data_IF_883612877633
#
_entry.id   IF_883612877633
#
_cell.length_a   1.000
_cell.length_b   1.000
_cell.length_c   1.000
_cell.angle_alpha   90.00
_cell.angle_beta   90.00
_cell.angle_gamma   90.00
#
_symmetry.space_group_name_H-M   'P 1'
#
loop_
_entity.id
_entity.type
_entity.pdbx_description
1 polymer ?
#
# COMPACT_ATOMS: atom_id res chain seq x y z
N UNK A 1 -5.68 -6.87 -24.39
CA UNK A 1 -4.74 -6.73 -23.20
C UNK A 1 -5.37 -7.76 -21.98
N UNK A 2 -4.95 -8.98 -21.68
CA UNK A 2 -5.14 -9.58 -20.12
C UNK A 2 -5.04 -9.07 -19.08
N UNK A 3 -5.08 -7.73 -18.82
CA UNK A 3 -5.35 -6.87 -17.75
C UNK A 3 -5.97 -7.85 -16.58
N UNK A 4 -6.83 -7.57 -15.81
CA UNK A 4 -7.32 -8.03 -14.67
C UNK A 4 -8.62 -8.77 -15.01
N UNK A 5 -8.58 -9.12 -15.97
CA UNK A 5 -10.19 -9.35 -16.44
C UNK A 5 -10.07 -10.96 -15.66
N UNK A 6 -11.43 -10.96 -15.16
CA UNK A 6 -12.12 -12.40 -14.40
C UNK A 6 -11.15 -12.55 -12.59
N UNK A 7 -10.33 -11.38 -12.76
CA UNK A 7 -9.55 -11.42 -11.45
C UNK A 7 -10.40 -11.44 -10.89
N UNK A 8 -10.28 -12.09 -9.03
CA UNK A 8 -11.30 -11.58 -8.12
C UNK A 8 -9.86 -10.44 -7.19
N UNK A 9 -10.66 -9.43 -6.81
CA UNK A 9 -9.50 -8.27 -6.09
C UNK A 9 -10.09 -7.46 -4.75
N UNK A 10 -9.79 -7.86 -3.72
CA UNK A 10 -9.92 -7.24 -2.63
C UNK A 10 -9.27 -5.79 -2.57
N UNK A 11 -10.19 -4.20 -2.31
CA UNK A 11 -9.27 -3.09 -2.08
C UNK A 11 -10.34 -2.93 -0.95
N UNK A 12 -9.14 -2.54 0.19
CA UNK A 12 -9.32 -1.93 1.03
C UNK A 12 -9.83 -0.50 1.45
N UNK A 13 -10.30 0.15 2.37
CA UNK A 13 -10.36 1.50 2.45
C UNK A 13 -11.63 2.00 1.44
N UNK A 14 -12.18 1.49 0.39
CA UNK A 14 -12.70 1.08 -0.85
C UNK A 14 -14.11 2.12 -1.09
N UNK A 15 -14.37 2.99 0.05
CA UNK A 15 -15.64 3.31 0.11
C UNK A 15 -15.69 5.01 -0.33
N UNK A 16 -13.94 5.41 -0.34
CA UNK A 16 -14.04 6.81 -0.92
C UNK A 16 -13.00 6.94 -1.36
N UNK A 17 -12.41 7.92 -1.94
CA UNK A 17 -11.29 8.33 -2.56
C UNK A 17 -10.56 7.89 -2.98
N UNK A 18 -9.14 7.37 -2.86
CA UNK A 18 -8.22 7.17 -3.73
C UNK A 18 -9.20 4.82 -4.07
N UNK A 19 -9.33 4.90 -2.81
CA UNK A 19 -9.71 3.39 -2.47
C UNK A 19 -11.01 2.80 -3.51
N UNK A 20 -11.83 3.85 -3.62
CA UNK A 20 -12.89 3.59 -4.51
C UNK A 20 -12.33 3.83 -6.14
N UNK A 21 -11.61 4.95 -6.61
CA UNK A 21 -11.15 5.16 -7.84
C UNK A 21 -10.71 3.93 -8.24
N UNK A 22 -9.68 2.61 -6.75
CA UNK A 22 -9.20 2.47 -7.18
C UNK A 22 -10.37 0.79 -7.72
N UNK A 23 -11.24 0.43 -6.94
CA UNK A 23 -12.08 -0.09 -7.34
C UNK A 23 -13.29 -0.11 -8.33
N UNK A 24 -13.30 1.37 -9.00
CA UNK A 24 -14.30 1.31 -10.13
C UNK A 24 -13.37 1.21 -11.19
N UNK A 25 -11.86 1.57 -11.03
CA UNK A 25 -10.93 0.99 -12.54
C UNK A 25 -11.02 -0.22 -12.41
N UNK A 26 -10.36 -0.60 -11.39
CA UNK A 26 -10.09 -2.53 -11.65
C UNK A 26 -11.66 -3.29 -12.19
N UNK A 27 -12.91 -2.70 -11.48
CA UNK A 27 -14.22 -3.25 -12.29
C UNK A 27 -14.37 -3.00 -13.95
N UNK A 28 -13.91 -1.30 -14.15
CA UNK A 28 -13.88 -1.45 -15.45
C UNK A 28 -13.07 -2.39 -16.35
N UNK A 29 -12.08 -2.95 -15.52
CA UNK A 29 -11.63 -3.64 -16.52
C UNK A 29 -11.59 -4.92 -16.35
N UNK A 30 -12.52 -5.34 -15.89
CA UNK A 30 -13.00 -6.77 -15.88
C UNK A 30 -13.03 -7.62 -14.65
N UNK A 31 -12.35 -6.70 -13.69
CA UNK A 31 -12.29 -7.73 -12.23
C UNK A 31 -13.71 -7.82 -11.72
N UNK A 32 -13.43 -8.55 -10.77
CA UNK A 32 -14.52 -8.74 -9.64
C UNK A 32 -14.42 -7.94 -8.41
N UNK A 33 -14.54 -7.64 -7.51
CA UNK A 33 -14.18 -6.00 -6.58
C UNK A 33 -15.06 -6.75 -5.51
N UNK A 34 -14.03 -6.95 -4.55
CA UNK A 34 -14.43 -7.25 -3.14
C UNK A 34 -13.85 -5.76 -2.65
N UNK A 35 -15.54 -4.86 -2.34
CA UNK A 35 -15.22 -3.34 -1.60
C UNK A 35 -15.30 -3.47 -0.02
N UNK A 36 -14.13 -3.02 0.31
CA UNK A 36 -14.14 -3.35 1.83
C UNK A 36 -13.81 -1.45 2.44
N UNK A 37 -15.04 -1.28 3.52
CA UNK A 37 -14.66 -0.14 3.91
C UNK A 37 -15.48 -0.13 5.63
N UNK A 38 -14.68 0.24 6.43
CA UNK A 38 -15.56 0.34 7.67
C UNK A 38 -16.49 1.59 7.71
N UNK A 39 -16.28 2.38 7.00
CA UNK A 39 -17.64 3.80 6.91
C UNK A 39 -17.64 4.85 7.80
N UNK A 40 -15.98 4.79 8.52
CA UNK A 40 -15.51 5.56 9.68
C UNK A 40 -15.27 7.08 8.74
N UNK A 41 -14.95 7.31 9.89
CA UNK A 41 -14.19 9.20 10.16
C UNK A 41 -13.00 9.30 9.64
N UNK A 42 -12.02 9.87 8.81
CA UNK A 42 -10.76 10.36 8.89
C UNK A 42 -9.70 9.76 10.02
N UNK A 43 -10.04 10.28 11.33
CA UNK A 43 -9.70 9.92 12.22
C UNK A 43 -9.79 8.21 12.91
N UNK A 44 -10.62 7.37 12.04
CA UNK A 44 -11.10 6.30 12.32
C UNK A 44 -12.31 5.90 13.18
N UNK A 45 -12.68 7.36 13.81
CA UNK A 45 -14.14 7.16 14.53
C UNK A 45 -15.38 6.93 14.10
N UNK A 46 -16.13 6.10 14.35
CA UNK A 46 -17.45 5.32 13.64
C UNK A 46 -17.47 4.45 12.60
N UNK A 47 -18.89 3.86 11.99
CA UNK A 47 -18.41 2.56 11.39
C UNK A 47 -20.12 3.08 10.49
N UNK A 48 -19.78 2.25 9.42
CA UNK A 48 -21.30 2.55 8.62
C UNK A 48 -20.91 1.98 7.26
N UNK A 49 -22.27 1.17 6.80
CA UNK A 49 -22.58 0.12 5.41
C UNK A 49 -22.27 1.51 4.57
N UNK A 50 -23.01 2.44 4.14
CA UNK A 50 -23.41 3.38 3.28
C UNK A 50 -22.38 3.52 2.25
N UNK A 51 -21.23 3.57 2.63
CA UNK A 51 -20.22 4.17 1.35
C UNK A 51 -19.33 2.97 0.66
N UNK A 52 -19.17 1.66 1.07
CA UNK A 52 -19.43 0.48 0.63
C UNK A 52 -20.16 -0.23 -0.70
N UNK A 53 -21.54 -0.20 0.26
CA UNK A 53 -22.73 0.01 -0.49
C UNK A 53 -22.96 0.55 -1.85
N UNK A 54 -22.34 2.21 -1.77
CA UNK A 54 -22.37 3.19 -2.91
C UNK A 54 -21.78 2.83 -3.99
N UNK A 55 -20.55 2.71 -3.39
CA UNK A 55 -19.62 2.30 -4.61
C UNK A 55 -19.96 0.50 -5.08
N UNK A 56 -20.51 -0.29 -4.87
CA UNK A 56 -20.58 -1.04 -4.76
C UNK A 56 -21.96 -0.96 -6.53
N UNK A 57 -22.80 -0.27 -5.62
CA UNK A 57 -24.05 0.20 -6.50
C UNK A 57 -23.42 0.38 -7.43
N UNK A 58 -22.49 1.83 -7.72
CA UNK A 58 -22.12 2.36 -8.92
C UNK A 58 -21.03 1.52 -9.95
N UNK A 59 -20.65 0.11 -9.49
CA UNK A 59 -19.88 -0.51 -10.08
C UNK A 59 -20.60 -1.46 -10.54
N UNK A 60 -21.80 -2.03 -10.18
CA UNK A 60 -22.73 -2.92 -11.09
C UNK A 60 -23.79 -1.84 -11.94
N UNK A 61 -24.04 -0.92 -11.52
CA UNK A 61 -24.94 -0.22 -12.52
C UNK A 61 -24.03 0.49 -14.06
N UNK A 62 -22.76 0.38 -13.50
CA UNK A 62 -21.88 -0.08 -14.71
C UNK A 62 -21.25 -1.28 -15.54
N UNK A 63 -21.85 -2.35 -14.70
CA UNK A 63 -21.95 -3.56 -15.43
C UNK A 63 -20.92 -4.31 -14.91
N UNK A 64 -20.44 -4.01 -13.89
CA UNK A 64 -19.19 -4.25 -13.31
C UNK A 64 -19.98 -5.81 -12.65
N UNK A 65 -18.68 -6.38 -11.68
CA UNK A 65 -19.00 -7.37 -10.34
C UNK A 65 -18.64 -6.66 -9.50
N UNK A 66 -19.49 -6.56 -8.14
CA UNK A 66 -18.87 -6.32 -6.79
C UNK A 66 -19.33 -6.71 -5.63
N UNK A 67 -19.27 -6.53 -4.33
CA UNK A 67 -19.65 -6.97 -3.18
C UNK A 67 -19.08 -6.06 -2.42
N UNK A 68 -20.03 -5.99 -0.87
CA UNK A 68 -19.52 -5.09 -0.21
C UNK A 68 -18.83 -5.63 1.07
N UNK A 69 -17.73 -5.32 1.76
CA UNK A 69 -17.65 -6.05 3.10
C UNK A 69 -17.04 -4.73 4.15
N UNK A 70 -17.42 -4.64 5.71
CA UNK A 70 -17.75 -3.82 6.24
C UNK A 70 -16.41 -4.01 7.22
N UNK A 71 -15.97 -5.24 7.36
CA UNK A 71 -14.72 -5.64 8.62
C UNK A 71 -13.81 -4.62 8.87
N UNK A 72 -13.18 -4.77 10.02
CA UNK A 72 -11.98 -4.04 10.47
C UNK A 72 -10.59 -5.16 9.71
N UNK A 73 -10.08 -4.18 8.96
CA UNK A 73 -8.82 -4.47 8.83
C UNK A 73 -7.87 -4.33 10.11
N UNK A 74 -7.66 -3.81 11.24
CA UNK A 74 -7.15 -3.77 12.41
C UNK A 74 -7.44 -4.92 13.18
N UNK A 75 -7.91 -5.80 12.79
CA UNK A 75 -8.42 -7.56 13.34
C UNK A 75 -8.55 -8.51 12.76
N UNK A 76 -7.61 -9.32 13.26
CA UNK A 76 -7.05 -10.97 12.25
C UNK A 76 -8.51 -11.24 11.93
N UNK A 77 -9.56 -11.58 12.47
CA UNK A 77 -11.02 -11.97 12.63
C UNK A 77 -11.91 -11.16 11.49
N UNK A 78 -11.29 -9.54 11.28
CA UNK A 78 -11.80 -9.29 10.45
C UNK A 78 -11.12 -9.60 9.17
N UNK A 79 -9.78 -9.42 8.95
CA UNK A 79 -9.03 -9.54 7.81
C UNK A 79 -9.95 -10.66 7.17
N UNK A 80 -9.54 -12.21 7.69
CA UNK A 80 -10.58 -13.31 7.08
C UNK A 80 -11.57 -13.30 6.60
N UNK A 81 -12.31 -12.36 7.52
CA UNK A 81 -14.04 -12.75 6.71
C UNK A 81 -13.72 -11.69 5.70
N UNK A 82 -13.16 -10.67 5.38
CA UNK A 82 -12.67 -10.04 3.87
C UNK A 82 -12.63 -11.06 3.08
N UNK A 83 -11.24 -11.86 3.31
CA UNK A 83 -10.53 -12.62 2.13
C UNK A 83 -12.38 -13.91 1.87
N UNK A 84 -12.54 -14.09 3.05
CA UNK A 84 -13.65 -15.04 2.87
C UNK A 84 -14.80 -14.65 2.00
N UNK A 85 -15.01 -13.16 2.59
CA UNK A 85 -16.35 -13.11 1.13
C UNK A 85 -15.78 -12.95 -0.19
N UNK A 86 -14.72 -12.41 -0.75
CA UNK A 86 -14.12 -12.70 -2.16
C UNK A 86 -13.88 -14.31 -2.42
N UNK A 87 -13.72 -15.30 -1.15
CA UNK A 87 -13.96 -17.06 -1.88
C UNK A 87 -15.47 -16.91 -2.13
N UNK A 88 -16.50 -16.38 -0.82
CA UNK A 88 -17.77 -17.18 -0.63
C UNK A 88 -18.72 -16.35 -2.23
N UNK A 89 -18.15 -15.37 -2.37
CA UNK A 89 -18.89 -14.49 -3.98
C UNK A 89 -18.68 -14.68 -5.32
N UNK A 90 -16.69 -14.96 -5.02
CA UNK A 90 -16.82 -14.94 -6.44
C UNK A 90 -16.05 -16.04 -6.32
N UNK A 91 -15.74 -16.91 -5.57
CA UNK A 91 -14.80 -18.53 -5.41
C UNK A 91 -13.77 -18.19 -5.45
N UNK A 92 -12.62 -17.37 -5.46
CA UNK A 92 -11.34 -17.20 -5.51
C UNK A 92 -10.66 -15.96 -4.90
N UNK A 93 -9.38 -15.14 -4.64
CA UNK A 93 -8.92 -14.10 -4.11
C UNK A 93 -7.44 -14.41 -5.06
N UNK A 94 -7.44 -13.22 -5.99
CA UNK A 94 -6.20 -12.81 -6.90
C UNK A 94 -5.56 -11.84 -6.60
N UNK A 95 -5.64 -11.04 -6.19
CA UNK A 95 -5.13 -9.52 -5.55
C UNK A 95 -5.88 -9.14 -4.12
N UNK A 96 -4.33 -8.26 -3.48
CA UNK A 96 -5.33 -7.55 -2.83
C UNK A 96 -4.59 -6.09 -2.76
N UNK A 97 -5.28 -4.74 -2.62
CA UNK A 97 -4.67 -3.48 -2.66
C UNK A 97 -5.64 -3.17 -1.05
N UNK A 98 -4.15 -3.13 -0.39
CA UNK A 98 -4.26 -2.75 1.01
C UNK A 98 -3.81 -1.40 0.89
N UNK A 99 -5.06 -0.59 1.02
CA UNK A 99 -5.64 1.13 0.82
C UNK A 99 -5.70 1.60 1.99
N UNK A 100 -6.71 0.76 3.00
CA UNK A 100 -7.50 1.48 4.37
C UNK A 100 -6.33 2.47 5.23
N UNK A 101 -6.72 3.02 6.02
CA UNK A 101 -5.90 4.50 6.49
C UNK A 101 -6.79 5.54 7.24
N UNK A 102 -6.01 5.92 8.01
CA UNK A 102 -6.67 6.95 9.06
C UNK A 102 -5.10 8.06 9.36
N UNK A 103 -5.43 9.03 10.06
CA UNK A 103 -4.64 10.01 10.25
C UNK A 103 -4.77 10.40 11.86
N UNK A 104 -3.61 10.54 12.62
CA UNK A 104 -4.15 10.76 13.74
C UNK A 104 -2.65 11.97 14.42
N UNK A 105 -2.57 12.93 13.00
CA UNK A 105 -0.94 13.31 13.63
C UNK A 105 -0.99 13.80 14.66
N UNK A 106 0.24 14.59 15.06
CA UNK A 106 1.27 14.97 16.26
C UNK A 106 2.17 14.91 16.42
N UNK A 107 2.63 16.26 16.98
CA UNK A 107 4.42 16.50 16.93
C UNK A 107 4.86 15.13 18.09
N UNK A 108 6.30 14.45 17.58
CA UNK A 108 6.34 13.32 18.03
C UNK A 108 6.29 13.36 19.71
N UNK A 109 6.56 14.54 20.70
CA UNK A 109 6.63 14.88 22.39
C UNK A 109 5.41 14.69 22.73
N UNK A 110 4.38 15.18 21.81
CA UNK A 110 3.03 15.19 22.31
C UNK A 110 1.76 13.92 21.76
N UNK A 111 2.57 12.92 21.00
CA UNK A 111 2.39 12.14 20.69
C UNK A 111 1.42 11.10 21.34
N UNK A 112 0.12 10.42 21.92
CA UNK A 112 -0.39 9.91 22.30
C UNK A 112 -0.60 8.73 22.06
N UNK A 113 -0.17 7.80 22.56
CA UNK A 113 -0.04 6.20 22.73
C UNK A 113 -1.09 5.88 21.99
N UNK A 114 -2.29 5.76 22.15
CA UNK A 114 -3.55 5.70 21.66
C UNK A 114 -3.87 5.91 20.05
N UNK A 115 -2.84 7.26 19.45
CA UNK A 115 -2.95 7.76 18.13
C UNK A 115 -1.71 7.46 17.72
N UNK A 116 -0.54 7.09 18.25
CA UNK A 116 0.35 5.76 17.35
C UNK A 116 -0.04 4.40 17.14
N UNK A 117 -0.91 4.03 18.36
CA UNK A 117 -1.08 2.00 18.21
C UNK A 117 -2.19 2.04 17.36
N UNK A 118 -3.07 3.20 17.08
CA UNK A 118 -4.24 3.31 15.95
C UNK A 118 -3.90 2.97 14.89
N UNK A 119 -2.79 4.12 14.46
CA UNK A 119 -2.57 3.84 13.06
C UNK A 119 -1.83 2.99 12.46
N UNK A 120 -0.92 2.91 13.46
CA UNK A 120 -0.23 0.78 13.17
C UNK A 120 -1.50 0.10 13.02
N UNK A 121 -1.89 0.19 13.87
CA UNK A 121 -3.05 -1.17 13.87
C UNK A 121 -4.11 -1.28 12.69
N UNK A 122 -4.42 0.04 11.98
CA UNK A 122 -5.07 0.10 10.62
C UNK A 122 -3.86 -0.24 9.26
N UNK A 123 -2.79 0.45 9.42
CA UNK A 123 -1.88 0.68 8.58
C UNK A 123 -1.24 -0.45 8.12
N UNK A 124 -0.38 -0.44 9.25
CA UNK A 124 0.39 -1.95 9.18
C UNK A 124 -0.09 -3.46 9.22
N UNK A 125 -0.25 -2.85 10.86
CA UNK A 125 -1.26 -4.71 11.07
C UNK A 125 -2.27 -4.85 9.66
N UNK A 126 -3.33 -4.07 9.59
CA UNK A 126 -4.47 -4.55 8.31
C UNK A 126 -3.45 -4.54 7.33
N UNK A 127 -3.11 -4.27 6.54
CA UNK A 127 -2.03 -4.63 5.54
C UNK A 127 -1.22 -5.96 5.81
N UNK A 128 -0.47 -6.54 6.71
CA UNK A 128 -0.60 -7.49 7.29
C UNK A 128 -1.63 -8.64 7.28
N UNK A 129 -2.71 -8.38 7.66
CA UNK A 129 -3.73 -9.14 8.34
C UNK A 129 -4.30 -9.66 7.10
N UNK A 130 -4.70 -8.68 6.19
CA UNK A 130 -5.55 -8.88 4.81
C UNK A 130 -4.41 -9.66 3.90
N UNK A 131 -3.08 -9.74 3.79
CA UNK A 131 -2.35 -10.01 2.93
C UNK A 131 -2.13 -11.28 3.42
N UNK A 132 -2.18 -11.28 4.94
CA UNK A 132 -1.42 -13.34 5.97
C UNK A 132 -2.65 -14.12 5.39
N UNK A 133 -4.49 -13.56 5.42
CA UNK A 133 -5.59 -14.29 5.21
C UNK A 133 -5.70 -14.48 3.54
N UNK A 134 -4.74 -14.08 2.77
CA UNK A 134 -5.06 -14.24 1.60
C UNK A 134 -3.85 -15.11 0.92
N UNK A 135 -2.83 -15.69 1.76
CA UNK A 135 -1.60 -15.83 0.95
C UNK A 135 -1.68 -17.59 1.14
N UNK A 136 -2.21 -17.85 1.66
CA UNK A 136 -2.42 -19.62 1.22
C UNK A 136 -2.99 -20.03 0.02
N UNK A 137 -4.21 -18.96 -0.31
CA UNK A 137 -4.86 -19.17 -1.53
C UNK A 137 -4.04 -18.61 -2.67
N UNK A 138 -2.50 -17.75 -2.45
CA UNK A 138 -2.26 -17.05 -3.69
C UNK A 138 -0.93 -17.89 -3.77
N UNK A 139 -0.67 -18.84 -2.84
CA UNK A 139 0.60 -20.13 -2.86
C UNK A 139 -0.14 -20.82 -3.76
N UNK A 140 -1.53 -21.44 -2.95
CA UNK A 140 -2.41 -22.53 -3.54
C UNK A 140 -1.95 -22.90 -5.77
N UNK A 141 -2.90 -21.27 -5.78
CA UNK A 141 -3.04 -21.35 -7.25
C UNK A 141 -1.94 -20.51 -7.29
N UNK A 142 -0.59 -20.45 -7.24
CA UNK A 142 0.60 -20.18 -7.88
C UNK A 142 0.16 -18.70 -8.29
N UNK A 143 -0.55 -17.91 -8.34
CA UNK A 143 -0.35 -16.27 -8.79
C UNK A 143 -0.90 -15.55 -7.21
N UNK A 144 -0.58 -14.52 -7.00
CA UNK A 144 -0.95 -13.59 -6.83
C UNK A 144 -0.47 -12.21 -6.73
N UNK A 145 -0.93 -11.54 -6.58
CA UNK A 145 -0.98 -9.34 -6.26
C UNK A 145 -0.90 -8.75 -5.33
N UNK A 146 0.07 -8.29 -4.65
CA UNK A 146 -0.08 -7.36 -3.71
C UNK A 146 0.10 -5.88 -3.80
N UNK A 147 -1.01 -4.69 -3.76
CA UNK A 147 -0.14 -3.31 -3.75
C UNK A 147 -0.49 -2.89 -2.66
N UNK A 148 0.12 -2.60 -1.72
CA UNK A 148 0.03 -1.87 -0.47
C UNK A 148 0.35 -0.01 -1.23
N UNK A 149 -0.92 0.66 -0.32
CA UNK A 149 -0.35 2.29 0.10
C UNK A 149 0.29 2.31 0.72
N UNK A 150 1.65 2.84 0.52
CA UNK A 150 2.82 3.66 1.47
C UNK A 150 2.59 5.21 1.04
N UNK A 151 3.56 6.05 0.68
CA UNK A 151 3.61 7.43 1.21
C UNK A 151 4.82 8.26 0.75
N UNK A 152 4.66 9.07 0.17
CA UNK A 152 6.17 10.05 0.48
C UNK A 152 6.15 10.61 2.20
N UNK A 153 5.19 10.75 3.07
CA UNK A 153 5.32 10.43 4.57
C UNK A 153 6.51 9.51 5.08
N UNK A 154 6.62 8.23 4.67
CA UNK A 154 6.95 7.63 4.66
C UNK A 154 8.56 6.67 4.47
N UNK A 155 8.99 7.36 2.97
CA UNK A 155 9.82 7.17 2.43
C UNK A 155 10.75 8.27 2.45
N UNK A 156 10.39 9.42 2.95
CA UNK A 156 11.12 10.75 3.26
C UNK A 156 10.60 11.61 4.30
N UNK A 157 9.67 10.92 4.93
CA UNK A 157 9.59 11.74 6.34
C UNK A 157 8.62 13.17 6.33
N UNK A 158 7.80 13.43 7.24
CA UNK A 158 6.99 14.46 7.42
C UNK A 158 7.15 14.86 8.51
N UNK A 159 6.32 16.11 9.25
CA UNK A 159 6.63 16.73 10.75
C UNK A 159 5.45 16.53 11.02
N UNK A 160 5.08 16.28 12.42
CA UNK A 160 4.06 15.67 13.21
C UNK A 160 3.28 14.16 12.39
N UNK A 161 3.82 13.54 11.21
CA UNK A 161 3.72 12.46 11.15
C UNK A 161 4.14 11.08 11.79
N UNK A 162 4.94 10.86 13.02
CA UNK A 162 6.33 9.90 13.02
C UNK A 162 5.24 8.05 13.67
N UNK A 163 4.05 8.33 13.70
CA UNK A 163 3.34 7.11 13.50
C UNK A 163 3.10 6.51 12.02
N UNK A 164 2.39 7.67 11.17
CA UNK A 164 2.04 7.35 10.10
C UNK A 164 3.09 6.86 9.04
N UNK A 165 3.95 7.57 9.22
CA UNK A 165 5.74 8.02 8.17
C UNK A 165 6.18 6.12 8.78
N UNK A 166 6.29 6.04 10.14
CA UNK A 166 6.45 4.52 10.58
C UNK A 166 5.76 3.47 10.14
N UNK A 167 4.65 3.53 10.01
CA UNK A 167 3.73 2.41 9.65
C UNK A 167 3.54 2.25 7.78
N UNK A 168 3.79 3.64 7.35
CA UNK A 168 3.79 3.73 5.59
C UNK A 168 5.21 2.76 5.65
N UNK A 169 6.25 3.05 5.80
CA UNK A 169 7.47 2.64 5.20
C UNK A 169 7.76 1.05 6.29
N UNK A 170 7.20 0.77 7.43
CA UNK A 170 7.16 -0.31 7.56
C UNK A 170 6.30 -1.45 6.52
N UNK A 171 5.03 -1.34 5.28
CA UNK A 171 4.90 -1.64 4.62
C UNK A 171 5.70 -1.59 3.10
N UNK A 172 6.93 -1.27 3.02
CA UNK A 172 7.77 -1.19 2.26
C UNK A 172 8.69 -2.46 2.91
N UNK A 173 8.96 -2.15 3.66
CA UNK A 173 9.55 -3.28 4.62
C UNK A 173 9.08 -5.21 4.31
N UNK A 174 7.36 -4.87 4.47
CA UNK A 174 6.46 -6.05 4.57
C UNK A 174 6.75 -6.57 2.69
N UNK A 175 6.70 -5.67 2.14
CA UNK A 175 6.55 -6.05 0.59
C UNK A 175 7.85 -6.28 -0.06
N UNK A 176 9.17 -6.24 0.59
CA UNK A 176 10.29 -6.66 -0.04
C UNK A 176 10.14 -8.05 0.41
N UNK A 177 10.04 -8.18 1.97
CA UNK A 177 10.18 -9.73 2.24
C UNK A 177 8.99 -10.52 1.17
N UNK A 178 7.77 -9.95 1.49
CA UNK A 178 6.77 -11.44 0.78
C UNK A 178 7.17 -11.21 -0.96
N UNK A 179 7.82 -10.34 -1.36
CA UNK A 179 8.12 -10.43 -3.15
C UNK A 179 9.07 -12.01 -2.77
N UNK A 180 10.23 -11.94 -1.90
CA UNK A 180 11.15 -12.88 -2.31
C UNK A 180 10.25 -14.57 -1.09
N UNK A 181 9.68 -14.23 -0.68
CA UNK A 181 9.09 -15.45 -0.07
C UNK A 181 7.87 -15.83 -1.23
N UNK A 182 7.15 -14.97 -2.15
CA UNK A 182 6.25 -14.91 -3.24
C UNK A 182 6.97 -15.49 -4.55
N UNK A 183 8.00 -15.12 -4.56
CA UNK A 183 8.96 -15.46 -5.98
C UNK A 183 8.31 -17.02 -7.03
N UNK A 184 8.51 -17.71 -6.04
CA UNK A 184 8.42 -19.26 -6.64
C UNK A 184 6.78 -19.66 -7.41
N UNK A 185 6.20 -18.43 -6.38
CA UNK A 185 4.60 -18.80 -6.37
C UNK A 185 4.05 -17.61 -7.35
N UNK A 186 4.70 -17.36 -8.48
CA UNK A 186 3.89 -16.03 -9.12
C UNK A 186 3.23 -14.55 -8.16
N UNK A 187 3.78 -14.88 -6.74
CA UNK A 187 3.33 -13.88 -6.09
C UNK A 187 3.74 -12.74 -5.97
N UNK A 188 3.08 -10.96 -6.65
CA UNK A 188 4.01 -9.94 -6.88
C UNK A 188 3.74 -9.17 -5.87
N UNK A 189 4.82 -8.27 -5.07
CA UNK A 189 4.05 -7.59 -4.22
C UNK A 189 5.09 -6.23 -4.55
N UNK A 190 4.00 -5.38 -4.29
CA UNK A 190 4.99 -3.57 -5.04
C UNK A 190 4.01 -2.63 -3.69
N UNK A 191 4.53 -1.47 -3.83
CA UNK A 191 3.79 -0.39 -3.00
C UNK A 191 3.43 0.73 -4.05
N UNK A 192 2.66 1.62 -3.37
CA UNK A 192 2.47 2.76 -4.25
C UNK A 192 2.55 3.93 -3.34
N UNK A 193 3.16 4.98 -3.57
CA UNK A 193 2.99 6.31 -2.76
C UNK A 193 2.56 7.25 -3.55
N UNK A 194 0.95 7.44 -3.11
CA UNK A 194 -0.50 8.31 -3.71
C UNK A 194 0.11 9.69 -3.69
N UNK A 195 0.42 10.69 -4.75
CA UNK A 195 -0.19 12.15 -4.48
C UNK A 195 -1.26 12.41 -5.21
N UNK A 196 -2.68 12.96 -4.05
CA UNK A 196 -4.01 12.41 -4.66
C UNK A 196 -4.54 13.90 -3.90
N UNK A 197 -5.42 14.31 -4.59
CA UNK A 197 -6.62 14.93 -3.91
C UNK A 197 -7.28 14.15 -2.71
N UNK A 198 -7.48 14.19 -1.59
CA UNK A 198 -8.30 12.87 -1.38
C UNK A 198 -8.91 13.88 0.13
N UNK A 199 -9.80 13.43 1.11
CA UNK A 199 -10.42 14.05 2.36
C UNK A 199 -8.76 13.80 3.51
N UNK A 200 -8.04 12.97 3.12
CA UNK A 200 -6.77 13.71 4.30
C UNK A 200 -5.92 14.96 3.53
N UNK A 201 -5.97 15.31 2.20
CA UNK A 201 -4.78 16.39 1.74
C UNK A 201 -6.02 17.96 1.20
N UNK A 202 -6.89 17.93 1.49
CA UNK A 202 -8.04 18.76 1.08
C UNK A 202 -7.90 19.92 2.26
N UNK A 203 -7.21 19.99 3.22
CA UNK A 203 -6.96 21.00 4.21
C UNK A 203 -5.51 21.46 3.98
N UNK A 204 -4.79 20.62 3.42
CA UNK A 204 -2.89 21.27 3.32
C UNK A 204 -2.83 22.11 2.41
N UNK A 205 -3.53 21.38 1.23
CA UNK A 205 -3.16 22.13 -0.21
C UNK A 205 -3.62 22.85 -0.94
N UNK A 206 -3.36 23.95 -1.82
CA UNK A 206 -3.88 25.00 -2.19
C UNK A 206 -5.28 24.44 -3.48
N UNK A 207 -5.86 24.64 -3.78
CA UNK A 207 -7.16 24.46 -4.55
C UNK A 207 -6.22 23.78 -5.85
N UNK A 208 -5.71 24.58 -6.27
CA UNK A 208 -5.12 25.00 -7.95
C UNK A 208 -4.22 23.65 -8.14
N UNK A 209 -3.73 23.15 -7.08
CA UNK A 209 -3.19 22.40 -7.07
C UNK A 209 -3.57 20.74 -6.41
N UNK A 210 -4.43 20.84 -5.86
CA UNK A 210 -5.56 19.46 -5.73
C UNK A 210 -6.37 19.37 -7.00
N UNK A 211 -6.50 20.31 -7.72
CA UNK A 211 -7.41 20.05 -8.82
C UNK A 211 -6.69 19.29 -9.83
N UNK A 212 -5.19 19.14 -9.94
CA UNK A 212 -4.32 18.16 -10.50
C UNK A 212 -3.76 17.32 -10.28
N UNK A 213 -4.18 16.65 -8.72
CA UNK A 213 -3.89 15.60 -7.77
C UNK A 213 -5.30 15.03 -7.91
N UNK A 214 -5.68 14.45 -8.96
CA UNK A 214 -6.76 13.83 -8.85
C UNK A 214 -6.76 12.19 -8.81
N UNK A 215 -7.85 11.25 -7.38
CA UNK A 215 -7.10 9.65 -7.98
C UNK A 215 -6.94 9.13 -9.02
N UNK A 216 -7.96 9.70 -10.48
CA UNK A 216 -7.79 9.12 -11.29
C UNK A 216 -6.40 8.95 -12.26
N UNK A 217 -5.61 9.73 -11.76
CA UNK A 217 -4.02 9.94 -12.27
C UNK A 217 -3.22 8.67 -11.66
N UNK A 218 -4.05 7.88 -10.05
CA UNK A 218 -3.27 6.65 -9.34
C UNK A 218 -3.80 5.55 -9.63
N UNK A 219 -5.43 5.11 -10.14
CA UNK A 219 -5.96 3.80 -10.53
C UNK A 219 -5.29 3.71 -11.28
N UNK A 220 -4.73 3.69 -12.79
CA UNK A 220 -4.24 2.79 -13.58
C UNK A 220 -3.04 2.15 -13.37
N UNK A 221 -2.38 2.64 -12.09
CA UNK A 221 -1.18 1.91 -11.88
C UNK A 221 -1.13 1.48 -11.17
N UNK A 222 -2.51 1.45 -10.12
CA UNK A 222 -2.26 0.21 -9.34
C UNK A 222 -3.26 -0.54 -9.95
N UNK A 223 -3.92 -0.51 -10.73
CA UNK A 223 -5.06 -1.72 -11.99
C UNK A 223 -3.44 -2.51 -12.44
N UNK A 224 -2.74 -1.45 -13.02
CA UNK A 224 -1.88 -2.31 -13.53
C UNK A 224 -0.48 -3.23 -12.58
N UNK A 225 -0.61 -3.33 -11.75
CA UNK A 225 0.04 -3.45 -10.82
C UNK A 225 -0.45 -4.70 -10.31
N UNK A 226 -1.49 -4.93 -10.48
CA UNK A 226 -2.33 -6.25 -9.77
C UNK A 226 -2.75 -7.18 -11.22
N UNK A 227 -1.94 -7.11 -12.26
CA UNK A 227 -2.21 -7.81 -13.57
C UNK A 227 -0.72 -8.97 -13.45
N UNK A 228 -1.46 -9.48 -14.95
CA UNK A 228 -0.11 -10.78 -15.00
C UNK A 228 0.92 -10.17 -15.44
N UNK A 229 0.66 -9.27 -16.58
CA UNK A 229 2.06 -8.57 -17.15
C UNK A 229 2.80 -7.58 -16.40
N UNK A 230 2.55 -7.13 -15.45
CA UNK A 230 3.21 -6.48 -14.45
C UNK A 230 4.63 -7.31 -14.03
N UNK A 231 5.70 -6.98 -14.11
CA UNK A 231 6.78 -8.04 -13.94
C UNK A 231 7.46 -7.36 -12.35
N UNK A 232 7.16 -6.51 -12.21
CA UNK A 232 8.11 -5.79 -11.11
C UNK A 232 7.45 -6.82 -9.65
N UNK A 233 8.13 -6.48 -8.64
CA UNK A 233 8.05 -6.90 -7.31
C UNK A 233 9.02 -6.07 -6.36
N UNK A 234 8.25 -6.02 -5.09
CA UNK A 234 9.24 -5.15 -4.49
C UNK A 234 9.86 -3.81 -4.75
N UNK A 235 8.58 -3.31 -5.83
CA UNK A 235 9.05 -1.71 -6.64
C UNK A 235 7.90 -0.75 -5.40
N UNK A 236 8.61 0.41 -5.38
CA UNK A 236 7.60 1.47 -4.90
C UNK A 236 7.70 2.40 -5.86
N UNK A 237 6.83 3.20 -5.92
CA UNK A 237 5.94 3.92 -6.93
C UNK A 237 5.76 4.98 -6.52
N UNK A 238 6.20 6.52 -6.74
CA UNK A 238 5.01 7.77 -6.35
C UNK A 238 4.71 7.90 -7.26
N UNK A 239 3.26 8.75 -7.62
CA UNK A 239 2.26 8.46 -8.28
C UNK A 239 1.33 9.34 -8.29
N UNK A 240 0.97 10.64 -8.70
CA UNK A 240 0.22 11.89 -8.75
C UNK A 240 0.21 12.85 -9.61
N UNK A 241 -0.81 13.39 -10.61
CA UNK A 241 -0.53 14.46 -11.19
C UNK A 241 -0.11 14.40 -12.49
N UNK A 242 -0.43 13.02 -13.04
CA UNK A 242 0.21 12.87 -14.23
C UNK A 242 1.57 12.29 -14.27
N UNK A 243 2.20 12.30 -12.99
CA UNK A 243 3.89 11.93 -12.98
C UNK A 243 3.97 10.20 -12.40
N UNK A 244 4.71 9.43 -13.01
CA UNK A 244 4.86 8.18 -12.14
C UNK A 244 6.68 7.91 -12.21
N UNK A 245 6.64 7.96 -10.56
CA UNK A 245 8.32 7.63 -10.29
C UNK A 245 8.51 6.36 -9.53
N UNK A 246 9.35 5.50 -9.96
CA UNK A 246 9.96 4.20 -9.20
C UNK A 246 10.90 5.01 -8.25
N UNK A 247 10.99 4.85 -7.01
CA UNK A 247 11.78 4.99 -5.72
C UNK A 247 12.60 3.54 -5.01
N UNK A 248 13.93 4.01 -5.01
CA UNK A 248 14.79 2.80 -4.58
C UNK A 248 15.73 3.08 -3.41
N UNK A 249 15.67 2.71 -2.74
CA UNK A 249 17.01 2.69 -2.10
C UNK A 249 18.77 2.33 -2.37
N UNK A 250 19.54 3.21 -2.15
CA UNK A 250 20.81 3.36 -2.64
C UNK A 250 21.71 3.30 -1.62
N UNK A 251 23.09 2.21 -1.94
CA UNK A 251 24.40 1.53 -1.11
C UNK A 251 25.27 2.21 -2.03
N UNK A 252 26.58 3.07 -1.42
CA UNK A 252 27.78 3.09 -1.60
C UNK A 252 28.75 1.48 -1.63
N UNK A 253 29.95 1.47 -2.08
CA UNK A 253 30.57 0.50 -1.82
C UNK A 253 31.19 0.47 -0.21
N UNK A 254 31.17 1.50 0.48
CA UNK A 254 31.11 1.35 1.47
C UNK A 254 32.97 1.17 1.81
N UNK A 255 33.35 1.29 3.11
CA UNK A 255 34.78 1.10 3.17
C UNK A 255 35.03 -0.12 4.50
N UNK A 256 36.49 -1.14 3.88
CA UNK A 256 36.61 -2.05 4.67
C UNK A 256 37.96 -1.59 5.67
N UNK A 257 37.54 -2.20 6.54
CA UNK A 257 38.81 -2.72 8.09
C UNK A 257 39.43 -3.98 8.07
N UNK A 258 40.69 -4.04 8.35
CA UNK A 258 41.55 -5.80 8.31
C UNK A 258 41.02 -5.72 9.38
N UNK A 259 40.74 -4.88 10.65
CA UNK A 259 40.73 -5.45 12.40
C UNK A 259 39.51 -4.25 12.85
N UNK A 260 38.96 -4.61 13.73
CA UNK A 260 37.76 -4.00 14.44
C UNK A 260 38.81 -2.09 14.78
N UNK A 261 37.72 -0.94 14.01
CA UNK A 261 38.28 0.30 13.84
C UNK A 261 37.68 0.28 15.16
N UNK A 262 38.96 1.78 15.51
CA UNK A 262 38.74 2.86 16.44
C UNK A 262 37.24 3.70 15.95
N UNK A 263 36.84 4.41 17.12
CA UNK A 263 36.00 5.90 16.53
C UNK A 263 36.81 6.74 15.95
N UNK A 264 37.96 6.62 15.82
CA UNK A 264 39.08 7.88 15.13
C UNK A 264 38.78 7.36 13.95
N UNK A 265 38.85 5.83 13.77
CA UNK A 265 39.70 5.15 12.16
C UNK A 265 38.44 5.31 11.47
N UNK A 266 36.95 5.54 12.06
CA UNK A 266 35.42 5.83 11.56
C UNK A 266 35.35 7.29 11.14
N UNK A 267 35.97 8.19 12.11
CA UNK A 267 36.00 9.89 11.82
C UNK A 267 36.94 10.28 10.53
N UNK A 268 37.78 9.56 10.66
CA UNK A 268 38.62 9.35 9.77
C UNK A 268 38.38 9.37 8.05
N UNK A 269 37.62 8.73 8.49
CA UNK A 269 37.00 7.78 6.88
C UNK A 269 35.90 8.43 6.57
N UNK A 270 35.02 9.36 6.95
CA UNK A 270 33.88 9.60 7.39
C UNK A 270 33.17 10.36 6.10
N UNK A 271 33.73 10.98 5.40
CA UNK A 271 33.16 11.25 4.17
C UNK A 271 33.09 10.33 2.81
N UNK A 272 34.26 9.34 2.98
CA UNK A 272 34.22 8.13 1.74
C UNK A 272 33.26 7.57 2.64
N UNK A 273 32.91 7.21 3.73
CA UNK A 273 31.53 6.39 4.18
C UNK A 273 30.08 7.10 3.75
N UNK A 274 30.31 8.43 3.81
CA UNK A 274 29.02 8.77 3.58
C UNK A 274 28.56 9.49 2.09
N UNK A 275 29.51 9.20 1.39
CA UNK A 275 29.70 10.06 -0.69
C UNK A 275 28.30 8.76 -1.17
N UNK A 276 27.84 9.16 -1.38
CA UNK A 276 26.85 8.39 -2.72
C UNK A 276 26.86 8.42 -3.71
N UNK A 277 27.88 9.29 -4.40
CA UNK A 277 28.40 9.79 -5.34
C UNK A 277 28.25 8.76 -6.48
N UNK A 278 29.39 7.55 -6.21
CA UNK A 278 28.55 6.22 -7.04
C UNK A 278 27.95 5.23 -6.26
N UNK A 279 27.19 5.58 -5.83
CA UNK A 279 26.10 4.64 -5.48
C UNK A 279 25.17 3.92 -6.07
N UNK A 280 25.10 2.54 -5.72
CA UNK A 280 24.18 1.64 -6.71
C UNK A 280 23.25 1.57 -6.23
N UNK A 281 21.80 1.03 -7.04
CA UNK A 281 20.67 0.57 -5.93
C UNK A 281 20.48 -1.12 -5.15
N UNK A 282 20.43 -0.50 -3.94
CA UNK A 282 20.59 -1.56 -2.62
C UNK A 282 19.83 -3.04 -3.39
N UNK A 283 20.79 -4.11 -3.38
CA UNK A 283 20.58 -5.05 -3.26
C UNK A 283 20.90 -6.38 -2.31
N UNK A 284 19.93 -6.68 -1.79
CA UNK A 284 20.87 -8.27 -0.26
C UNK A 284 20.90 -9.14 -1.21
N UNK A 285 22.27 -8.91 -1.56
CA UNK A 285 22.40 -10.61 -1.53
C UNK A 285 23.75 -11.05 -0.25
N UNK A 286 23.07 -12.32 0.01
CA UNK A 286 24.41 -12.80 1.19
C UNK A 286 24.87 -14.01 -0.14
N UNK A 287 26.51 -12.88 -0.17
CA UNK A 287 27.73 -13.29 -0.60
C UNK A 287 28.31 -14.60 -0.85
#
# INVERSE_FOLDING_TARGET
>A
MPGVQDRVIVVTGAGGGLGREYALTLAREGASVVVNDLGGARDGTGAGHNMADQVVKEIKDAGGRAVANYDSVAEPAGAENIIKTALDEFGAVHGVVSNAGILRDGTFHKMLFENWDAVLKVHLYGGYNVIRAAWPHFREQSYGRVVVATSTSGLFGNFGQTNYGAAKLGLVGLINSLALEGAKYNIHANAIAPLAATRMTEDILPKEVLAKLTPEYVAPVVAYLCTEENPNSASVFVVGGGKVQRVALFQNAGVTYDKPPTVQDVAARWDEITDLSAAKQADFKLG
#
